data_IF_873043502262
#
_entry.id   IF_873043502262
#
_cell.length_a   1.000
_cell.length_b   1.000
_cell.length_c   1.000
_cell.angle_alpha   90.00
_cell.angle_beta   90.00
_cell.angle_gamma   90.00
#
_symmetry.space_group_name_H-M   'P 1'
#
loop_
_entity.id
_entity.type
_entity.pdbx_description
1 polymer ?
#
# COMPACT_ATOMS: atom_id res chain seq x y z
N UNK A 1 -5.79 48.14 -56.93
CA UNK A 1 -6.83 47.83 -56.99
C UNK A 1 -6.04 46.54 -56.07
N UNK A 2 -5.67 46.18 -54.99
CA UNK A 2 -5.42 44.65 -54.59
C UNK A 2 -6.04 44.71 -53.12
N UNK A 3 -6.97 43.63 -53.41
CA UNK A 3 -7.69 43.81 -52.00
C UNK A 3 -7.29 42.77 -51.11
N UNK A 4 -6.44 42.74 -49.95
CA UNK A 4 -6.33 42.37 -48.82
C UNK A 4 -7.38 41.67 -48.21
N UNK A 5 -7.10 40.32 -48.33
CA UNK A 5 -8.41 39.80 -47.55
C UNK A 5 -7.98 39.35 -46.46
N UNK A 6 -8.40 39.58 -45.04
CA UNK A 6 -7.94 39.47 -43.78
C UNK A 6 -9.07 38.40 -43.26
N UNK A 7 -7.95 37.12 -43.47
CA UNK A 7 -8.78 35.81 -42.71
C UNK A 7 -8.86 36.02 -41.20
N UNK A 8 -10.00 36.55 -40.09
CA UNK A 8 -10.27 36.27 -38.67
C UNK A 8 -10.04 34.63 -38.51
N UNK A 9 -9.22 34.79 -37.08
CA UNK A 9 -8.83 33.55 -36.68
C UNK A 9 -10.66 32.72 -35.92
N UNK A 10 -10.89 31.49 -36.65
CA UNK A 10 -12.14 30.99 -36.32
C UNK A 10 -12.06 30.41 -35.26
N UNK A 11 -12.35 31.24 -34.08
CA UNK A 11 -12.77 30.72 -32.20
C UNK A 11 -13.89 30.26 -32.28
N UNK A 12 -13.66 29.08 -32.96
CA UNK A 12 -14.62 27.71 -32.08
C UNK A 12 -14.63 27.65 -30.96
N UNK A 13 -15.83 28.00 -29.90
CA UNK A 13 -15.50 28.02 -28.56
C UNK A 13 -15.80 25.96 -28.03
N UNK A 14 -14.11 25.62 -27.37
CA UNK A 14 -14.54 24.43 -27.32
C UNK A 14 -15.62 23.70 -26.18
N UNK A 15 -16.59 23.34 -26.89
CA UNK A 15 -17.68 23.09 -26.55
C UNK A 15 -17.01 21.77 -24.81
N UNK A 16 -17.55 22.08 -23.95
CA UNK A 16 -17.01 21.79 -22.74
C UNK A 16 -17.71 19.86 -22.83
N UNK A 17 -17.17 18.53 -23.35
CA UNK A 17 -17.91 17.51 -23.50
C UNK A 17 -18.62 17.32 -22.18
N UNK A 18 -18.11 17.79 -21.33
CA UNK A 18 -19.35 17.61 -19.64
C UNK A 18 -20.81 18.51 -19.92
N UNK A 19 -20.43 19.86 -20.66
CA UNK A 19 -21.55 19.95 -21.26
C UNK A 19 -22.56 19.54 -22.09
N UNK A 20 -21.49 18.93 -23.29
CA UNK A 20 -22.46 17.95 -24.36
C UNK A 20 -23.51 16.67 -23.24
N UNK A 21 -22.51 16.36 -22.46
CA UNK A 21 -22.58 14.79 -21.74
C UNK A 21 -24.03 15.58 -20.53
N UNK A 22 -23.95 16.26 -20.05
CA UNK A 22 -24.42 17.18 -19.23
C UNK A 22 -26.36 17.65 -19.59
N UNK A 23 -26.33 17.27 -21.30
CA UNK A 23 -27.25 17.95 -22.08
C UNK A 23 -28.24 16.49 -21.95
N UNK A 24 -28.08 15.40 -21.22
CA UNK A 24 -29.19 14.32 -20.95
C UNK A 24 -29.84 14.13 -19.82
N UNK A 25 -29.00 14.78 -18.80
CA UNK A 25 -29.28 14.24 -17.40
C UNK A 25 -29.80 15.50 -16.77
N UNK A 26 -31.23 15.36 -16.74
CA UNK A 26 -32.05 16.43 -15.72
C UNK A 26 -32.22 16.27 -14.54
N UNK A 27 -31.64 17.01 -13.88
CA UNK A 27 -31.97 17.48 -12.02
C UNK A 27 -32.85 16.35 -11.25
N UNK A 28 -31.93 16.33 -10.15
CA UNK A 28 -32.94 16.19 -8.95
C UNK A 28 -31.40 16.80 -7.53
N UNK A 29 -31.68 17.96 -7.34
CA UNK A 29 -31.21 18.75 -5.83
C UNK A 29 -31.95 18.18 -4.92
N UNK A 30 -31.03 17.53 -3.73
CA UNK A 30 -31.75 17.51 -2.29
C UNK A 30 -30.81 17.85 -1.48
N UNK A 31 -31.83 18.75 -0.50
CA UNK A 31 -30.73 19.34 -0.13
C UNK A 31 -30.64 18.81 1.97
N UNK A 32 -29.82 18.33 2.01
CA UNK A 32 -30.31 17.93 3.68
C UNK A 32 -28.63 18.44 4.47
N UNK A 33 -29.02 19.48 5.79
CA UNK A 33 -27.73 19.81 6.35
C UNK A 33 -28.38 19.02 7.95
N UNK A 34 -27.59 18.33 8.54
CA UNK A 34 -27.18 18.34 10.23
C UNK A 34 -26.29 17.57 10.21
N UNK A 35 -25.53 18.98 11.45
CA UNK A 35 -24.34 18.21 12.43
C UNK A 35 -23.95 16.96 13.43
N UNK A 36 -23.74 17.39 14.78
CA UNK A 36 -22.34 17.01 15.07
C UNK A 36 -22.48 16.28 16.64
N UNK A 37 -21.11 15.73 16.53
CA UNK A 37 -21.22 14.79 17.64
C UNK A 37 -19.47 14.88 18.11
N UNK A 38 -18.74 15.71 19.13
CA UNK A 38 -17.86 15.35 19.46
C UNK A 38 -17.90 14.41 20.82
N UNK A 39 -16.98 13.85 21.13
CA UNK A 39 -16.95 13.46 22.62
C UNK A 39 -16.04 12.92 23.17
N UNK A 40 -15.45 13.73 24.29
CA UNK A 40 -14.46 13.96 25.31
C UNK A 40 -13.97 12.50 25.56
N UNK A 41 -12.88 11.72 25.90
CA UNK A 41 -12.79 10.35 26.41
C UNK A 41 -11.48 10.74 27.62
N UNK A 42 -12.25 10.82 28.36
CA UNK A 42 -11.16 10.70 29.84
C UNK A 42 -9.77 9.93 30.16
N UNK A 43 -8.94 11.10 30.49
CA UNK A 43 -7.77 10.30 31.00
C UNK A 43 -7.73 9.81 32.89
N UNK A 44 -8.14 8.38 33.27
CA UNK A 44 -7.32 7.85 34.32
C UNK A 44 -6.32 6.99 34.27
N UNK A 45 -5.20 6.87 34.98
CA UNK A 45 -4.10 6.08 35.15
C UNK A 45 -4.25 5.93 36.44
N UNK A 46 -4.87 4.36 37.17
CA UNK A 46 -4.88 4.36 38.26
C UNK A 46 -3.62 3.55 38.40
N UNK A 47 -2.55 4.09 38.62
CA UNK A 47 -1.69 3.30 39.18
C UNK A 47 -1.54 2.48 40.77
N UNK A 48 -1.38 1.47 40.21
CA UNK A 48 -1.54 0.56 42.17
C UNK A 48 -0.22 0.34 42.77
N UNK A 49 0.48 1.33 43.49
CA UNK A 49 1.20 0.91 44.46
C UNK A 49 0.79 0.30 45.63
N UNK A 50 0.93 -1.06 46.04
CA UNK A 50 0.84 -2.00 46.82
C UNK A 50 2.38 -1.65 47.75
N UNK A 51 2.42 -1.19 48.96
CA UNK A 51 2.96 -1.86 49.60
C UNK A 51 3.80 -3.23 49.78
N UNK A 52 5.23 -2.93 49.88
CA UNK A 52 6.29 -3.74 49.94
C UNK A 52 6.22 -4.48 51.35
N UNK A 53 5.70 -5.68 51.63
CA UNK A 53 5.60 -6.16 53.03
C UNK A 53 7.03 -7.55 52.48
N UNK A 54 7.93 -7.08 53.21
CA UNK A 54 9.54 -7.88 53.76
C UNK A 54 8.79 -9.07 54.21
N UNK A 55 8.25 -9.99 53.55
CA UNK A 55 8.76 -10.98 54.48
C UNK A 55 9.73 -12.04 54.11
N UNK A 56 10.76 -12.06 55.63
CA UNK A 56 11.88 -12.81 55.33
C UNK A 56 11.75 -14.32 55.75
N UNK A 57 11.45 -14.52 54.15
CA UNK A 57 11.52 -15.97 53.85
C UNK A 57 12.52 -16.75 53.72
N UNK A 58 13.33 -17.37 54.62
CA UNK A 58 14.21 -18.28 54.40
C UNK A 58 14.23 -19.33 54.12
N UNK A 59 13.72 -19.41 52.60
CA UNK A 59 14.14 -20.61 51.48
C UNK A 59 15.10 -21.40 52.03
N UNK A 60 14.17 -22.89 52.27
CA UNK A 60 15.24 -24.14 52.36
C UNK A 60 15.94 -24.00 50.71
N UNK A 61 17.57 -24.38 51.26
CA UNK A 61 18.10 -24.73 49.67
C UNK A 61 17.55 -26.01 49.19
N UNK A 62 17.08 -25.53 47.91
CA UNK A 62 16.40 -26.53 46.73
C UNK A 62 17.90 -27.80 46.59
N UNK A 63 18.03 -28.69 47.19
CA UNK A 63 18.93 -29.84 47.39
C UNK A 63 17.97 -30.72 46.24
N UNK A 64 18.61 -30.67 44.71
CA UNK A 64 18.07 -31.25 43.86
C UNK A 64 18.78 -32.24 44.29
N UNK A 65 18.51 -33.76 44.92
CA UNK A 65 18.76 -34.85 45.27
C UNK A 65 18.95 -35.96 44.04
N UNK A 66 19.59 -35.63 43.06
CA UNK A 66 19.86 -36.70 41.50
C UNK A 66 21.55 -36.75 41.77
N UNK A 67 21.30 -37.96 41.45
CA UNK A 67 23.01 -38.68 41.19
C UNK A 67 23.71 -37.66 40.04
N UNK A 68 24.64 -37.90 40.25
CA UNK A 68 25.30 -37.26 38.81
C UNK A 68 25.59 -38.16 37.68
N UNK A 69 25.58 -39.25 37.95
CA UNK A 69 25.19 -40.23 37.11
C UNK A 69 24.05 -39.93 36.22
N UNK A 70 23.07 -40.11 37.07
CA UNK A 70 21.89 -40.28 36.37
C UNK A 70 21.19 -38.66 36.02
N UNK A 71 22.23 -37.43 36.34
CA UNK A 71 22.00 -36.74 35.66
C UNK A 71 22.78 -36.60 34.14
N UNK A 72 22.98 -36.97 34.02
CA UNK A 72 24.51 -36.89 32.76
C UNK A 72 23.61 -38.02 31.96
N UNK A 73 23.28 -38.86 32.65
CA UNK A 73 21.80 -40.16 31.44
C UNK A 73 21.00 -39.64 31.30
N UNK A 74 19.98 -38.44 31.93
CA UNK A 74 18.56 -37.96 31.77
C UNK A 74 19.25 -36.79 30.91
N UNK A 75 20.42 -35.89 30.55
CA UNK A 75 20.84 -35.12 29.80
C UNK A 75 21.08 -35.62 28.31
N UNK A 76 21.99 -36.57 28.21
CA UNK A 76 22.36 -37.19 26.78
C UNK A 76 20.59 -37.76 26.62
N UNK A 77 19.79 -38.13 26.98
CA UNK A 77 18.54 -38.43 26.49
C UNK A 77 17.70 -36.99 26.15
N UNK A 78 17.51 -36.16 26.94
CA UNK A 78 16.94 -34.97 26.44
C UNK A 78 18.42 -34.18 25.08
N UNK A 79 19.11 -34.56 25.11
CA UNK A 79 20.17 -34.10 23.58
C UNK A 79 19.55 -34.89 22.41
N UNK A 80 19.51 -36.34 22.60
CA UNK A 80 18.83 -37.15 21.59
C UNK A 80 17.25 -36.42 21.35
N UNK A 81 16.29 -36.13 22.22
CA UNK A 81 15.05 -35.61 21.72
C UNK A 81 15.03 -34.20 20.79
N UNK A 82 16.49 -33.23 21.59
CA UNK A 82 16.55 -32.06 20.31
C UNK A 82 17.33 -32.16 19.72
N UNK A 83 17.54 -31.52 18.70
CA UNK A 83 17.98 -30.65 17.10
C UNK A 83 19.14 -29.68 17.49
N UNK A 84 19.91 -29.87 18.00
CA UNK A 84 21.17 -28.78 18.78
C UNK A 84 21.85 -28.74 17.81
N UNK A 85 22.67 -27.09 17.80
CA UNK A 85 23.88 -27.27 16.72
C UNK A 85 24.77 -28.23 17.15
N UNK A 86 26.16 -28.26 16.32
CA UNK A 86 27.79 -29.38 16.97
C UNK A 86 27.53 -28.36 18.07
N UNK A 87 28.16 -26.83 17.94
CA UNK A 87 28.83 -26.28 18.85
C UNK A 87 27.77 -26.20 20.47
N UNK A 88 26.30 -26.02 20.19
CA UNK A 88 25.55 -26.32 21.56
C UNK A 88 25.26 -27.61 21.94
N UNK A 89 25.87 -28.60 21.41
CA UNK A 89 25.96 -30.09 21.35
C UNK A 89 27.63 -30.27 22.93
N UNK A 90 28.44 -29.49 21.77
CA UNK A 90 29.57 -29.60 22.40
C UNK A 90 29.21 -28.91 24.11
N UNK A 91 28.73 -27.87 24.32
CA UNK A 91 28.84 -27.19 24.87
C UNK A 91 27.95 -27.92 26.28
N UNK A 92 26.69 -28.77 26.06
CA UNK A 92 25.68 -29.12 26.59
C UNK A 92 26.76 -30.18 27.57
N UNK A 93 27.60 -31.20 26.28
CA UNK A 93 28.37 -32.49 27.11
C UNK A 93 29.11 -31.95 28.21
N UNK A 94 30.04 -30.38 28.07
CA UNK A 94 30.78 -30.12 28.80
C UNK A 94 30.28 -29.76 30.08
N UNK A 95 28.87 -29.22 29.92
CA UNK A 95 27.68 -28.81 30.81
C UNK A 95 27.76 -29.56 32.08
N UNK A 96 26.94 -30.93 31.09
CA UNK A 96 27.21 -32.28 32.33
C UNK A 96 28.28 -32.94 32.86
N UNK A 97 29.26 -32.70 32.59
CA UNK A 97 30.71 -33.30 32.88
C UNK A 97 30.97 -32.58 34.23
N UNK A 98 30.48 -30.96 33.96
CA UNK A 98 30.81 -30.53 35.65
C UNK A 98 30.04 -31.02 36.48
N UNK A 99 31.31 -31.33 38.02
CA UNK A 99 31.58 -31.85 39.45
C UNK A 99 30.33 -31.68 40.37
N UNK A 100 30.41 -30.30 39.75
CA UNK A 100 29.43 -29.36 41.21
C UNK A 100 28.83 -28.82 40.21
N UNK A 101 26.94 -28.86 41.53
CA UNK A 101 25.63 -28.21 40.98
C UNK A 101 26.12 -26.72 41.03
N UNK A 102 26.68 -25.96 41.85
CA UNK A 102 26.81 -24.99 42.08
C UNK A 102 27.61 -24.13 40.19
N UNK A 103 27.99 -25.07 40.11
CA UNK A 103 29.26 -24.65 38.49
C UNK A 103 27.59 -24.96 37.25
N UNK A 104 26.73 -26.00 37.53
CA UNK A 104 25.63 -25.84 36.73
C UNK A 104 24.35 -24.64 36.93
N UNK A 105 24.37 -24.23 38.02
CA UNK A 105 24.06 -22.84 37.94
C UNK A 105 24.09 -21.88 37.95
N UNK A 106 25.43 -21.72 37.80
CA UNK A 106 26.29 -20.56 37.56
C UNK A 106 26.02 -20.22 36.16
N UNK A 107 26.56 -21.36 35.01
CA UNK A 107 26.39 -21.44 33.68
C UNK A 107 24.57 -21.03 33.22
N UNK A 108 24.05 -21.63 34.06
CA UNK A 108 22.32 -21.16 33.95
C UNK A 108 22.18 -19.53 33.92
N UNK A 109 22.98 -19.08 35.04
CA UNK A 109 22.76 -17.88 35.25
C UNK A 109 23.50 -16.81 34.09
N UNK A 110 24.57 -17.24 34.13
CA UNK A 110 25.07 -16.53 32.87
C UNK A 110 24.52 -16.65 31.23
N UNK A 111 23.81 -17.84 30.96
CA UNK A 111 22.98 -17.99 29.82
C UNK A 111 21.84 -16.90 29.65
N UNK A 112 21.66 -17.17 31.16
CA UNK A 112 20.54 -16.56 31.24
C UNK A 112 20.32 -14.76 31.04
N UNK A 113 21.81 -14.24 31.31
CA UNK A 113 22.08 -12.85 31.48
C UNK A 113 22.43 -12.80 29.75
N UNK A 114 23.14 -13.94 29.40
CA UNK A 114 23.56 -13.58 27.77
C UNK A 114 22.01 -12.96 26.96
N UNK A 115 21.05 -14.39 27.07
CA UNK A 115 19.44 -14.02 26.77
C UNK A 115 19.37 -12.86 27.00
N UNK A 116 19.59 -12.41 28.39
CA UNK A 116 19.03 -10.90 28.34
C UNK A 116 19.74 -9.83 27.66
N UNK A 117 20.60 -10.06 27.69
CA UNK A 117 21.52 -8.74 26.62
C UNK A 117 21.09 -8.60 25.17
N UNK A 118 21.17 -10.48 24.44
CA UNK A 118 20.77 -10.69 23.59
C UNK A 118 18.85 -10.28 23.20
N UNK A 119 18.20 -10.17 23.99
CA UNK A 119 16.87 -9.80 24.15
C UNK A 119 17.24 -7.85 23.79
N UNK A 120 17.98 -7.53 25.05
CA UNK A 120 18.15 -6.15 25.34
C UNK A 120 19.24 -5.45 24.08
N UNK A 121 19.64 -5.90 23.16
CA UNK A 121 20.35 -5.94 22.02
C UNK A 121 19.58 -5.70 21.07
N UNK A 122 18.48 -7.18 21.02
CA UNK A 122 17.55 -6.99 19.81
C UNK A 122 16.33 -6.00 20.16
N UNK A 123 16.10 -5.89 21.25
CA UNK A 123 15.28 -4.38 22.35
C UNK A 123 15.77 -2.85 21.24
N UNK A 124 16.99 -2.80 21.65
CA UNK A 124 17.89 -1.86 21.66
C UNK A 124 17.84 -1.09 19.84
N UNK A 125 17.49 -2.22 18.96
CA UNK A 125 16.67 -1.87 17.84
C UNK A 125 17.55 -1.63 16.63
N UNK A 126 17.97 -2.49 15.83
CA UNK A 126 18.19 -1.71 14.21
C UNK A 126 16.84 -1.40 13.66
N UNK A 127 16.59 -0.49 13.65
CA UNK A 127 15.44 0.24 12.81
C UNK A 127 15.28 -0.93 12.02
N UNK A 128 13.79 -1.21 12.28
CA UNK A 128 13.17 -1.82 11.33
C UNK A 128 13.17 -1.44 9.63
N UNK A 129 14.30 -2.09 8.92
CA UNK A 129 14.57 -1.75 7.44
C UNK A 129 13.45 -2.87 6.42
N UNK A 130 12.97 -2.84 5.68
CA UNK A 130 11.72 -3.22 4.75
C UNK A 130 12.84 -3.84 3.80
N UNK A 131 12.55 -5.27 3.75
CA UNK A 131 13.15 -6.14 2.86
C UNK A 131 13.41 -5.61 1.11
N UNK A 132 14.26 -5.69 0.78
CA UNK A 132 13.95 -4.89 -0.95
C UNK A 132 13.06 -6.02 -1.77
N UNK A 133 12.48 -7.08 -0.87
CA UNK A 133 11.52 -7.78 -2.24
C UNK A 133 10.08 -7.41 -2.20
N UNK A 134 10.40 -7.37 -0.31
CA UNK A 134 9.00 -6.97 -0.05
C UNK A 134 8.75 -4.99 -0.47
N UNK A 135 9.75 -4.02 -0.81
CA UNK A 135 9.80 -3.11 -1.49
C UNK A 135 9.61 -2.94 -2.75
N UNK A 136 9.61 -4.01 -3.81
CA UNK A 136 9.25 -3.89 -5.11
C UNK A 136 7.90 -4.27 -5.05
N UNK A 137 7.39 -5.12 -4.06
CA UNK A 137 5.94 -5.32 -3.84
C UNK A 137 4.78 -4.48 -3.66
N UNK A 138 5.55 -3.43 -2.67
CA UNK A 138 4.84 -2.37 -1.83
C UNK A 138 5.09 -1.18 -3.64
N UNK A 139 5.51 -1.00 -4.28
CA UNK A 139 5.63 -0.30 -5.74
C UNK A 139 4.88 -1.16 -6.13
N UNK A 140 4.67 -2.23 -6.49
CA UNK A 140 4.11 -3.15 -7.78
C UNK A 140 2.30 -2.42 -7.49
N UNK A 141 2.01 -2.68 -6.10
CA UNK A 141 0.78 -2.42 -5.38
C UNK A 141 0.25 -1.51 -5.81
N UNK A 142 0.81 -0.33 -5.10
CA UNK A 142 0.84 0.81 -5.13
C UNK A 142 0.37 1.37 -6.58
N UNK A 143 1.47 1.22 -7.57
CA UNK A 143 1.09 1.44 -8.91
C UNK A 143 -0.11 0.95 -9.58
N UNK A 144 -0.72 -0.08 -8.97
CA UNK A 144 -2.42 -0.81 -9.42
C UNK A 144 -3.14 -0.28 -8.94
N UNK A 145 -3.02 0.19 -7.63
CA UNK A 145 -3.87 0.92 -6.99
C UNK A 145 -4.76 2.34 -7.80
N UNK A 146 -3.19 3.12 -7.91
CA UNK A 146 -3.20 4.75 -8.39
C UNK A 146 -4.07 4.30 -9.88
N UNK A 147 -3.65 3.27 -10.65
CA UNK A 147 -4.11 2.91 -12.49
C UNK A 147 -5.74 2.26 -11.88
N UNK A 148 -6.19 1.95 -10.69
CA UNK A 148 -7.49 1.15 -10.62
C UNK A 148 -8.83 2.15 -11.58
N UNK A 149 -9.50 1.84 -11.68
CA UNK A 149 -10.63 2.60 -12.93
C UNK A 149 -11.60 2.62 -11.10
N UNK A 150 -11.99 1.88 -9.93
CA UNK A 150 -12.39 2.19 -9.37
C UNK A 150 -12.04 3.11 -7.94
N UNK A 151 -11.10 3.50 -8.19
CA UNK A 151 -10.57 4.47 -7.59
C UNK A 151 -11.10 5.90 -7.05
N UNK A 152 -11.25 6.33 -6.49
CA UNK A 152 -12.27 7.30 -5.92
C UNK A 152 -11.60 8.79 -5.69
N UNK A 153 -9.99 8.34 -5.00
CA UNK A 153 -9.50 9.99 -5.16
C UNK A 153 -8.18 9.60 -5.05
N UNK A 154 -6.95 10.54 -5.43
CA UNK A 154 -5.71 9.95 -5.76
C UNK A 154 -5.22 10.67 -4.59
N UNK A 155 -5.13 12.01 -3.92
CA UNK A 155 -4.47 12.72 -2.31
C UNK A 155 -5.24 12.06 -1.55
N UNK A 156 -5.58 11.25 -1.12
CA UNK A 156 -6.93 11.05 -0.08
C UNK A 156 -5.30 10.27 1.58
N UNK A 157 -5.53 10.67 2.39
CA UNK A 157 -4.99 10.66 3.37
C UNK A 157 -4.94 8.40 3.58
N UNK A 158 -5.72 7.92 3.41
CA UNK A 158 -6.14 6.91 3.47
C UNK A 158 -5.51 6.02 2.36
N UNK A 159 -4.92 6.40 1.17
CA UNK A 159 -4.25 5.68 0.02
C UNK A 159 -3.27 4.49 0.91
N UNK A 160 -2.84 4.98 1.42
CA UNK A 160 -1.63 3.92 2.26
C UNK A 160 -2.19 3.27 2.73
N UNK A 161 -2.98 3.04 3.71
CA UNK A 161 -3.87 2.29 4.68
C UNK A 161 -5.00 0.96 3.87
N UNK A 162 -5.16 2.10 2.72
CA UNK A 162 -5.84 0.92 1.77
C UNK A 162 -5.29 -0.02 1.06
N UNK A 163 -4.12 0.60 0.67
CA UNK A 163 -3.08 -0.51 -0.04
C UNK A 163 -2.48 -1.27 0.96
N UNK A 164 -2.32 -0.96 2.05
CA UNK A 164 -1.32 -2.51 3.32
C UNK A 164 -2.54 -3.19 3.70
N UNK A 165 -3.82 -2.90 3.84
CA UNK A 165 -5.12 -3.78 3.84
C UNK A 165 -5.04 -4.94 2.77
N UNK A 166 -5.23 -4.49 1.73
CA UNK A 166 -5.05 -5.17 0.43
C UNK A 166 -3.95 -6.06 0.49
N UNK A 167 -2.36 -5.61 0.70
CA UNK A 167 -1.46 -6.77 0.68
C UNK A 167 -2.17 -7.69 1.82
N UNK A 168 -2.00 -6.74 3.07
CA UNK A 168 -2.52 -8.13 4.19
C UNK A 168 -3.33 -9.28 3.97
N UNK A 169 -4.47 -8.30 3.17
CA UNK A 169 -5.85 -9.61 2.51
C UNK A 169 -5.11 -11.21 2.07
N UNK A 170 -3.96 -10.33 1.06
CA UNK A 170 -3.44 -11.24 -0.01
C UNK A 170 -2.58 -12.01 0.52
N UNK A 171 -2.25 -12.08 1.67
CA UNK A 171 -1.21 -12.75 2.73
C UNK A 171 0.13 -11.91 1.76
N UNK A 172 0.48 -11.19 1.78
CA UNK A 172 2.25 -10.52 0.95
C UNK A 172 3.13 -11.03 2.36
N UNK A 173 4.03 -11.73 1.79
CA UNK A 173 4.92 -12.15 2.86
C UNK A 173 5.51 -10.82 3.41
N UNK A 174 6.10 -10.55 4.23
CA UNK A 174 6.88 -9.77 4.87
C UNK A 174 6.50 -8.19 5.35
N UNK A 175 4.78 -8.29 5.05
CA UNK A 175 3.95 -7.16 5.31
C UNK A 175 3.39 -7.72 7.01
N UNK A 176 3.58 -6.56 8.09
CA UNK A 176 3.07 -6.44 9.60
C UNK A 176 2.12 -6.39 9.78
N UNK A 177 1.78 -7.65 10.85
CA UNK A 177 0.43 -8.03 11.05
C UNK A 177 0.13 -6.46 11.41
N UNK A 178 -1.77 -6.44 11.72
CA UNK A 178 -1.98 -5.09 12.06
C UNK A 178 -1.75 -4.42 13.57
N UNK A 179 -1.07 -5.53 14.61
CA UNK A 179 -1.08 -5.13 16.00
C UNK A 179 0.65 -4.45 15.98
N UNK A 180 1.12 -5.00 15.30
CA UNK A 180 2.75 -4.56 15.26
C UNK A 180 2.64 -2.83 14.54
N UNK A 181 2.23 -2.15 15.35
CA UNK A 181 2.46 -0.38 15.05
C UNK A 181 3.57 0.31 14.05
N UNK A 182 4.72 -0.04 14.91
CA UNK A 182 6.05 0.44 14.38
C UNK A 182 6.36 -0.14 13.38
N UNK A 183 6.54 -1.04 13.05
CA UNK A 183 6.97 -1.97 11.37
C UNK A 183 5.51 -1.29 10.56
N UNK A 184 4.02 -1.11 10.63
CA UNK A 184 3.40 -1.05 9.78
C UNK A 184 3.85 0.69 9.46
N UNK A 185 3.72 1.45 10.44
CA UNK A 185 4.50 3.10 10.25
C UNK A 185 5.68 3.00 8.83
N UNK A 186 6.18 2.05 9.57
CA UNK A 186 7.49 2.17 8.19
C UNK A 186 7.12 1.91 6.84
N UNK A 187 6.57 0.86 6.47
CA UNK A 187 5.90 0.02 5.80
C UNK A 187 5.02 1.04 4.49
N UNK A 188 3.90 1.78 5.71
CA UNK A 188 2.81 3.34 5.38
C UNK A 188 3.78 4.28 4.66
N UNK A 189 4.74 4.69 5.27
CA UNK A 189 5.59 5.84 4.35
C UNK A 189 6.45 5.69 3.42
N UNK A 190 6.80 4.01 3.33
CA UNK A 190 7.43 3.90 2.01
C UNK A 190 5.92 3.63 0.63
N UNK A 191 4.89 3.24 1.31
CA UNK A 191 3.65 2.79 0.58
C UNK A 191 3.36 4.86 -0.14
N UNK A 192 3.08 5.14 0.81
CA UNK A 192 3.02 6.88 0.83
C UNK A 192 3.96 7.52 -0.75
N UNK A 193 4.95 7.09 -0.40
CA UNK A 193 6.00 7.44 -1.04
C UNK A 193 5.84 6.86 -2.68
N UNK A 194 5.66 5.63 -2.61
CA UNK A 194 5.72 4.52 -4.05
C UNK A 194 4.26 5.45 -4.50
N UNK A 195 3.27 5.81 -3.81
CA UNK A 195 1.89 6.21 -4.34
C UNK A 195 2.21 7.53 -5.19
N UNK A 196 3.27 8.31 -4.63
CA UNK A 196 3.90 10.23 -4.71
C UNK A 196 4.68 9.33 -6.47
N UNK A 197 5.67 8.73 -6.03
CA UNK A 197 6.50 8.37 -7.58
C UNK A 197 5.55 8.58 -8.42
N UNK A 198 4.37 7.00 -8.37
CA UNK A 198 3.82 6.60 -9.35
C UNK A 198 2.59 7.92 -9.77
N UNK A 199 2.46 8.44 -9.11
CA UNK A 199 1.62 9.76 -9.95
C UNK A 199 2.26 10.42 -10.42
N UNK A 200 3.43 10.64 -9.96
CA UNK A 200 4.47 11.59 -10.80
C UNK A 200 4.91 11.11 -12.22
N UNK A 201 5.46 9.54 -12.12
CA UNK A 201 5.53 8.72 -13.36
C UNK A 201 4.37 9.21 -14.44
N UNK A 202 3.13 9.03 -13.74
CA UNK A 202 1.67 8.87 -14.75
C UNK A 202 1.89 10.03 -15.30
N UNK A 203 1.95 11.14 -14.77
CA UNK A 203 1.59 12.46 -14.82
C UNK A 203 2.66 12.56 -15.90
N UNK A 204 3.93 12.22 -15.86
CA UNK A 204 5.13 12.77 -17.21
C UNK A 204 4.64 11.59 -18.43
N UNK A 205 4.67 10.45 -18.03
CA UNK A 205 4.04 9.58 -19.39
C UNK A 205 2.43 10.24 -20.26
N UNK A 206 1.90 10.79 -19.72
CA UNK A 206 0.88 11.50 -19.96
C UNK A 206 0.77 13.20 -20.69
N UNK A 207 1.81 14.02 -19.99
CA UNK A 207 2.59 15.26 -20.62
C UNK A 207 3.58 14.66 -21.68
N UNK A 208 4.47 13.73 -22.20
CA UNK A 208 4.94 13.37 -23.05
C UNK A 208 4.53 13.00 -24.03
N UNK A 209 3.02 12.52 -23.96
CA UNK A 209 2.48 11.97 -24.58
C UNK A 209 1.46 12.79 -25.68
N UNK A 210 1.51 14.17 -24.86
CA UNK A 210 0.69 15.05 -25.87
C UNK A 210 1.57 16.19 -26.49
N UNK A 211 2.80 16.29 -26.64
CA UNK A 211 3.53 16.70 -27.09
C UNK A 211 3.75 16.61 -28.68
N UNK A 212 3.72 17.60 -29.39
CA UNK A 212 3.95 17.02 -31.28
C UNK A 212 4.27 16.29 -31.74
N UNK A 213 5.35 16.19 -31.33
CA UNK A 213 6.38 14.66 -31.97
C UNK A 213 6.33 13.14 -30.81
N UNK A 214 5.38 12.94 -30.24
CA UNK A 214 5.23 11.65 -29.26
C UNK A 214 5.59 10.61 -30.05
N UNK A 215 6.49 9.91 -29.94
CA UNK A 215 6.47 8.45 -30.44
C UNK A 215 5.36 7.46 -30.13
N UNK A 216 4.76 8.11 -29.02
CA UNK A 216 3.93 7.28 -28.33
C UNK A 216 2.77 8.43 -27.86
N UNK A 217 1.65 8.94 -28.99
CA UNK A 217 1.09 9.44 -28.68
C UNK A 217 -0.33 8.84 -28.50
N UNK A 218 -0.51 7.48 -28.88
CA UNK A 218 -2.00 6.66 -29.11
C UNK A 218 -2.02 6.08 -27.05
N UNK A 219 -3.46 6.07 -27.48
CA UNK A 219 -3.64 5.46 -25.99
C UNK A 219 -2.91 4.07 -25.25
N UNK A 220 -2.89 3.29 -26.05
CA UNK A 220 -1.79 2.12 -25.71
C UNK A 220 -0.61 2.03 -25.23
N UNK A 221 0.15 2.73 -25.98
CA UNK A 221 2.04 3.32 -25.69
C UNK A 221 1.68 4.09 -24.46
N UNK A 222 1.05 4.86 -24.06
CA UNK A 222 1.07 5.63 -22.63
C UNK A 222 0.10 4.57 -21.88
N UNK A 223 -0.54 4.06 -21.68
CA UNK A 223 -1.22 2.94 -20.94
C UNK A 223 -0.12 1.56 -20.92
N UNK A 224 1.01 1.29 -21.37
CA UNK A 224 1.38 0.81 -21.44
C UNK A 224 2.87 1.15 -20.43
N UNK A 225 3.19 2.45 -20.98
CA UNK A 225 4.23 3.04 -20.27
C UNK A 225 4.32 3.38 -18.81
N UNK A 226 2.88 3.83 -18.42
CA UNK A 226 2.16 4.10 -17.00
C UNK A 226 2.29 2.99 -16.29
N UNK A 227 2.37 1.76 -16.43
CA UNK A 227 2.18 0.81 -15.68
C UNK A 227 3.76 -0.38 -16.17
N UNK A 228 4.70 0.32 -16.56
CA UNK A 228 5.82 -0.25 -16.89
C UNK A 228 6.66 -0.54 -16.05
N UNK A 229 6.58 -0.23 -14.70
CA UNK A 229 7.09 -0.20 -13.12
C UNK A 229 6.31 -1.65 -12.66
N UNK A 230 5.43 -2.13 -12.41
CA UNK A 230 4.70 -3.24 -11.94
C UNK A 230 4.80 -4.09 -12.45
N UNK A 231 5.32 -4.42 -13.77
CA UNK A 231 5.38 -5.51 -14.82
C UNK A 231 4.17 -6.19 -14.91
N UNK A 232 2.95 -5.23 -14.53
CA UNK A 232 1.19 -5.62 -15.08
C UNK A 232 0.95 -5.34 -16.68
N UNK A 233 0.31 -6.35 -16.67
CA UNK A 233 -0.20 -5.83 -18.58
C UNK A 233 -1.47 -5.10 -18.38
N UNK A 234 -1.54 -3.46 -18.73
CA UNK A 234 -2.59 -3.41 -19.23
C UNK A 234 -3.88 -3.75 -19.51
N UNK A 235 -5.29 -3.48 -18.27
CA UNK A 235 -6.16 -3.72 -18.62
C UNK A 235 -7.22 -2.39 -19.09
N UNK A 236 -8.45 -3.10 -19.36
CA UNK A 236 -9.66 -1.94 -20.15
C UNK A 236 -9.99 -0.90 -18.97
N UNK A 237 -9.78 -1.67 -18.00
CA UNK A 237 -9.41 -0.44 -16.57
C UNK A 237 -8.65 0.81 -16.62
N UNK A 238 -7.32 0.55 -17.08
CA UNK A 238 -6.10 1.05 -16.95
C UNK A 238 -6.14 2.11 -18.45
N UNK A 239 -6.87 1.54 -19.48
CA UNK A 239 -7.50 2.44 -20.54
C UNK A 239 -8.00 3.26 -20.44
N UNK A 240 -9.13 2.96 -19.75
CA UNK A 240 -10.53 4.52 -19.24
C UNK A 240 -9.44 5.22 -17.98
N UNK A 241 -8.80 4.95 -17.35
CA UNK A 241 -8.63 5.86 -16.61
C UNK A 241 -7.20 6.74 -16.74
N UNK A 242 -6.50 6.08 -17.69
CA UNK A 242 -4.99 6.77 -18.67
C UNK A 242 -5.68 7.90 -19.53
N UNK A 243 -6.78 7.57 -20.11
CA UNK A 243 -7.49 8.35 -21.33
C UNK A 243 -8.27 9.57 -20.07
N UNK A 244 -8.97 9.22 -19.01
CA UNK A 244 -9.86 10.25 -18.12
C UNK A 244 -8.54 11.40 -17.56
N UNK A 245 -7.40 11.00 -17.10
CA UNK A 245 -6.40 11.51 -16.69
C UNK A 245 -5.96 12.11 -17.80
N UNK A 246 -5.90 12.01 -19.38
CA UNK A 246 -5.49 12.82 -20.03
C UNK A 246 -6.62 14.25 -21.04
N UNK A 247 -7.27 13.43 -20.27
CA UNK A 247 -8.42 14.26 -21.00
C UNK A 247 -8.72 15.34 -20.12
N UNK A 248 -8.66 15.21 -18.53
CA UNK A 248 -8.37 16.64 -17.74
C UNK A 248 -6.99 17.31 -17.64
N UNK A 249 -5.77 16.68 -18.30
CA UNK A 249 -4.82 17.42 -18.55
C UNK A 249 -4.70 18.53 -19.94
N UNK A 250 -5.77 18.06 -20.90
CA UNK A 250 -6.22 18.69 -21.90
C UNK A 250 -7.35 20.08 -21.74
N UNK A 251 -8.11 19.50 -20.81
CA UNK A 251 -9.30 20.51 -20.22
C UNK A 251 -9.06 21.70 -19.56
N UNK A 252 -7.83 20.74 -18.34
CA UNK A 252 -7.65 22.36 -17.51
C UNK A 252 -6.04 22.32 -17.46
N UNK A 253 -5.41 22.90 -18.70
CA UNK A 253 -4.41 23.47 -18.66
C UNK A 253 -3.89 24.22 -17.68
N UNK A 254 -4.41 25.48 -17.58
CA UNK A 254 -4.28 25.73 -16.01
C UNK A 254 -4.05 25.73 -14.67
N UNK A 255 -4.12 24.19 -14.75
CA UNK A 255 -4.47 23.37 -13.07
C UNK A 255 -3.42 22.19 -13.26
N UNK A 256 -2.41 22.66 -14.39
CA UNK A 256 -1.13 21.65 -14.24
C UNK A 256 -0.03 21.71 -13.14
N UNK A 257 -0.24 22.74 -12.00
CA UNK A 257 0.43 22.76 -11.29
C UNK A 257 -0.39 21.99 -10.18
N UNK A 258 -1.67 21.99 -9.97
CA UNK A 258 -2.39 21.34 -9.28
C UNK A 258 -3.12 19.97 -9.55
N UNK A 259 -2.26 19.35 -10.49
CA UNK A 259 -3.23 18.64 -11.26
C UNK A 259 -4.07 17.28 -10.70
N UNK A 260 -3.26 17.14 -9.55
CA UNK A 260 -3.91 15.90 -8.86
C UNK A 260 -5.38 16.64 -7.88
N UNK A 261 -5.41 17.62 -7.89
CA UNK A 261 -6.18 18.05 -7.04
C UNK A 261 -7.65 18.13 -8.07
N UNK A 262 -7.22 18.76 -9.47
CA UNK A 262 -8.08 19.03 -10.54
C UNK A 262 -8.55 17.56 -10.98
N UNK A 263 -7.91 16.44 -10.75
CA UNK A 263 -8.00 15.22 -11.20
C UNK A 263 -8.83 14.64 -10.30
N UNK A 264 -8.89 14.87 -8.98
CA UNK A 264 -9.94 14.38 -7.94
C UNK A 264 -11.16 15.17 -7.82
N UNK A 265 -11.10 16.38 -8.13
CA UNK A 265 -12.40 17.34 -8.40
C UNK A 265 -13.27 16.69 -9.42
N UNK A 266 -12.68 16.23 -10.97
CA UNK A 266 -13.18 16.48 -11.76
C UNK A 266 -13.79 14.42 -11.25
N UNK A 267 -12.76 13.54 -10.84
CA UNK A 267 -13.81 12.89 -10.85
C UNK A 267 -15.24 12.34 -9.46
N UNK A 268 -15.10 13.41 -8.40
CA UNK A 268 -16.20 14.15 -7.73
C UNK A 268 -17.19 14.68 -8.70
N UNK A 269 -16.62 15.17 -9.55
CA UNK A 269 -18.34 15.67 -10.59
C UNK A 269 -18.70 14.71 -11.25
N UNK A 270 -18.14 13.84 -11.39
CA UNK A 270 -18.11 12.20 -12.44
C UNK A 270 -19.37 11.52 -11.67
N UNK A 271 -18.89 11.62 -10.46
CA UNK A 271 -19.91 10.54 -9.37
C UNK A 271 -21.10 11.30 -9.27
N UNK A 272 -21.13 12.60 -8.94
CA UNK A 272 -22.40 13.51 -8.49
C UNK A 272 -23.00 13.23 -9.98
N UNK A 273 -22.58 13.58 -11.03
CA UNK A 273 -23.32 13.27 -12.63
C UNK A 273 -23.70 11.74 -12.70
N UNK A 274 -23.23 11.02 -12.78
CA UNK A 274 -23.20 9.58 -13.13
C UNK A 274 -22.96 8.64 -11.87
N UNK A 275 -24.43 8.10 -11.42
CA UNK A 275 -24.86 7.92 -10.15
C UNK A 275 -24.51 6.44 -10.12
N UNK A 276 -25.42 5.78 -11.50
CA UNK A 276 -24.56 3.93 -10.96
C UNK A 276 -23.64 4.14 -11.53
N UNK A 277 -22.95 2.61 -11.38
CA UNK A 277 -21.61 2.45 -11.75
C UNK A 277 -21.31 2.10 -13.17
N UNK A 278 -22.61 1.42 -13.89
CA UNK A 278 -22.68 1.38 -15.31
C UNK A 278 -23.09 2.86 -15.73
N UNK A 279 -23.37 3.77 -15.60
CA UNK A 279 -23.35 4.91 -16.29
C UNK A 279 -22.19 5.68 -15.73
N UNK A 280 -21.06 5.49 -14.88
CA UNK A 280 -19.93 6.01 -14.95
C UNK A 280 -18.56 4.82 -15.83
N UNK A 281 -18.84 3.53 -16.13
CA UNK A 281 -18.05 3.35 -17.09
C UNK A 281 -17.98 3.47 -18.42
N UNK A 282 -19.47 3.67 -18.70
CA UNK A 282 -19.75 4.23 -19.77
C UNK A 282 -19.32 6.02 -20.35
N UNK A 283 -19.16 6.46 -19.44
CA UNK A 283 -18.63 8.31 -19.66
C UNK A 283 -17.26 7.83 -20.12
N UNK A 284 -16.77 7.22 -19.28
CA UNK A 284 -14.95 6.65 -19.19
C UNK A 284 -14.99 5.88 -20.59
N UNK A 285 -16.19 5.18 -20.92
CA UNK A 285 -16.02 4.68 -22.30
C UNK A 285 -15.93 5.58 -23.46
N UNK A 286 -16.61 6.65 -23.31
CA UNK A 286 -16.95 8.00 -24.31
C UNK A 286 -15.62 8.40 -24.18
N UNK A 287 -14.93 8.91 -23.31
CA UNK A 287 -13.97 9.62 -23.37
C UNK A 287 -13.47 8.79 -23.56
N UNK A 288 -12.14 7.69 -23.45
CA UNK A 288 -11.54 6.44 -24.29
C UNK A 288 -11.80 6.61 -25.72
N UNK A 289 -13.08 6.90 -26.33
CA UNK A 289 -13.67 6.50 -27.60
C UNK A 289 -12.88 8.15 -28.50
N UNK A 290 -13.84 9.17 -27.75
CA UNK A 290 -12.86 10.44 -28.03
C UNK A 290 -10.89 10.60 -28.71
N UNK A 291 -10.34 10.22 -27.22
CA UNK A 291 -8.90 9.74 -27.09
C UNK A 291 -8.64 9.15 -28.23
N UNK A 292 -8.70 7.78 -28.74
CA UNK A 292 -8.80 7.07 -29.72
C UNK A 292 -8.98 7.68 -31.05
N UNK A 293 -9.99 8.03 -31.32
CA UNK A 293 -10.35 9.09 -32.25
C UNK A 293 -9.26 9.99 -32.57
N UNK A 294 -8.89 10.74 -31.60
CA UNK A 294 -7.87 11.88 -32.04
C UNK A 294 -6.75 11.61 -31.81
N UNK A 295 -5.96 9.85 -31.40
CA UNK A 295 -4.74 9.56 -31.01
C UNK A 295 -4.32 8.73 -31.66
N UNK A 296 -5.25 7.78 -32.30
CA UNK A 296 -5.12 6.30 -32.90
C UNK A 296 -5.45 5.71 -31.68
N UNK A 297 -5.46 4.56 -31.69
CA UNK A 297 -5.35 3.29 -31.22
C UNK A 297 -4.02 2.04 -31.60
N UNK A 298 -3.01 2.39 -31.05
CA UNK A 298 -2.31 1.51 -31.02
C UNK A 298 -2.45 0.19 -30.45
N UNK A 299 -3.58 -0.66 -29.82
CA UNK A 299 -4.05 -1.56 -29.05
C UNK A 299 -3.41 -2.62 -30.31
N UNK A 300 -3.06 -2.35 -31.06
CA UNK A 300 -2.48 -3.70 -31.84
C UNK A 300 -1.18 -4.39 -31.53
N UNK A 301 -0.48 -3.95 -31.16
CA UNK A 301 0.62 -4.24 -30.02
C UNK A 301 0.59 -4.93 -28.76
N UNK A 302 -0.43 -4.14 -28.13
CA UNK A 302 -0.65 -4.47 -26.64
C UNK A 302 -1.77 -4.54 -26.14
N UNK A 303 -3.31 -5.19 -26.60
CA UNK A 303 -4.07 -5.53 -26.70
C UNK A 303 -4.31 -5.14 -24.63
N UNK A 304 -5.30 -4.75 -24.21
CA UNK A 304 -5.93 -4.83 -23.09
C UNK A 304 -6.41 -6.17 -22.95
N UNK A 305 -6.10 -6.22 -21.42
CA UNK A 305 -6.57 -8.07 -21.17
C UNK A 305 -8.16 -7.58 -20.43
N UNK A 306 -9.03 -8.63 -21.07
CA UNK A 306 -10.46 -8.55 -20.28
C UNK A 306 -10.31 -8.44 -19.33
N UNK A 307 -11.50 -8.09 -18.63
CA UNK A 307 -12.10 -8.08 -17.15
C UNK A 307 -12.29 -9.85 -16.35
N UNK A 308 -12.40 -10.40 -16.83
CA UNK A 308 -12.17 -12.13 -16.59
C UNK A 308 -10.66 -12.53 -16.46
N UNK A 309 -10.06 -11.98 -17.80
CA UNK A 309 -8.53 -12.58 -17.72
C UNK A 309 -7.43 -11.84 -16.38
N UNK A 310 -8.26 -10.50 -15.60
CA UNK A 310 -7.31 -9.87 -14.80
C UNK A 310 -7.14 -10.67 -13.80
N UNK A 311 -5.64 -10.58 -13.06
CA UNK A 311 -5.42 -11.50 -12.21
C UNK A 311 -6.02 -11.22 -10.90
N UNK A 312 -6.12 -12.35 -9.79
CA UNK A 312 -7.16 -12.27 -8.67
C UNK A 312 -7.04 -10.92 -7.92
N UNK A 313 -5.50 -10.87 -7.23
CA UNK A 313 -4.82 -10.25 -6.87
C UNK A 313 -5.23 -8.84 -6.98
N UNK A 314 -4.62 -8.24 -8.50
CA UNK A 314 -5.43 -7.15 -8.80
C UNK A 314 -6.66 -6.50 -8.74
N UNK A 315 -7.90 -7.52 -9.16
CA UNK A 315 -9.01 -7.61 -8.71
C UNK A 315 -9.43 -7.47 -7.15
N UNK A 316 -8.87 -7.59 -6.42
CA UNK A 316 -8.65 -7.34 -4.87
C UNK A 316 -8.42 -6.01 -4.84
N UNK A 317 -7.04 -5.51 -4.97
CA UNK A 317 -6.62 -4.50 -4.89
C UNK A 317 -7.92 -2.95 -5.56
N UNK A 318 -8.24 -3.51 -6.98
CA UNK A 318 -9.77 -2.27 -7.32
C UNK A 318 -10.26 -2.68 -6.51
N UNK A 319 -11.15 -3.51 -6.03
CA UNK A 319 -11.84 -3.51 -5.04
C UNK A 319 -12.03 -3.05 -3.42
N UNK A 320 -10.71 -3.11 -3.02
CA UNK A 320 -9.84 -2.07 -2.41
C UNK A 320 -10.19 -0.39 -2.73
N UNK A 321 -9.73 -0.15 -3.85
CA UNK A 321 -9.39 1.04 -4.08
C UNK A 321 -10.79 1.88 -4.39
N UNK A 322 -12.11 0.73 -4.48
CA UNK A 322 -13.77 1.50 -4.09
C UNK A 322 -14.24 1.48 -3.02
N UNK A 323 -13.28 0.80 -1.95
CA UNK A 323 -14.24 0.84 -0.54
C UNK A 323 -13.54 2.55 -0.03
N UNK A 324 -14.94 3.20 0.40
CA UNK A 324 -14.37 3.97 1.39
C UNK A 324 -14.29 3.60 2.55
N UNK A 325 -13.44 2.50 2.93
CA UNK A 325 -12.83 1.97 4.31
C UNK A 325 -13.04 3.18 5.12
N UNK A 326 -14.49 3.02 5.95
CA UNK A 326 -14.77 4.20 7.35
C UNK A 326 -13.83 3.12 8.17
N UNK A 327 -12.67 3.84 8.47
CA UNK A 327 -11.53 3.32 9.37
C UNK A 327 -11.95 4.35 10.67
#
# INVERSE_FOLDING_TARGET
MTSSRSSSPDTTASIDPMLLLAGRARARTFSDPDGPGSDDIDENDGFLTGPVGTISTVAPPLIFNMSQADFIARGRALKKQRTLSPRSEEDLEVFLHSPAGADHMLRVFLGLLESQDLLVSIAAGTAYTIPEDVKDSLLKYSQVYILSPKLLHYKRKTSATTVLAAMRYLGVSGIPPEHDVGRAEVVLKTITKALTDARHHIKEQISASLKADAAAADIGSVAYACVSGSKTKPTTGTFLRVAFLRWVMIHYPNSIKNFWDEVDRQLDGFRKQFKTPLERENALQEILDQDIKKYGSAVVDCPPIPADRVEDWVKTVDSYASNTVSL
#
